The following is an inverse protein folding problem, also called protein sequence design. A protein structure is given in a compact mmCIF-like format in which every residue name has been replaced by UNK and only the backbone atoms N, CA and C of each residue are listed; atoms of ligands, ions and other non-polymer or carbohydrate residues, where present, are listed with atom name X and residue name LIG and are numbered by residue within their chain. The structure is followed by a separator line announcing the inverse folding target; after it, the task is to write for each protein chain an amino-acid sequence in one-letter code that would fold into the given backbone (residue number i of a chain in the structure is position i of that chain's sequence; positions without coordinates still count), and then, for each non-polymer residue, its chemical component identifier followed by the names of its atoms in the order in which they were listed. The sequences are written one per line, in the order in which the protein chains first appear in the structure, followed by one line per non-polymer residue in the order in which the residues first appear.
data_IF_802795544577
#
_entry.id   IF_802795544577
#
_cell.length_a   1.000
_cell.length_b   1.000
_cell.length_c   1.000
_cell.angle_alpha   90.00
_cell.angle_beta   90.00
_cell.angle_gamma   90.00
#
_symmetry.space_group_name_H-M   'P 1'
#
loop_
_entity.id
_entity.type
_entity.pdbx_description
1 polymer ?
#
# COMPACT_ATOMS: atom_id res chain seq x y z
N UNK A 1 23.02 -0.56 14.94
CA UNK A 1 21.44 -0.74 14.57
C UNK A 1 20.41 0.41 15.18
N UNK A 2 19.80 1.34 14.75
CA UNK A 2 19.38 2.32 15.06
C UNK A 2 17.88 1.38 14.96
N UNK A 3 16.49 1.87 16.00
CA UNK A 3 15.77 1.37 16.14
C UNK A 3 14.83 2.05 15.06
N UNK A 4 13.80 1.43 14.21
CA UNK A 4 13.28 2.23 13.17
C UNK A 4 12.30 3.67 14.17
N UNK A 5 11.94 4.98 13.49
CA UNK A 5 11.43 5.53 14.08
C UNK A 5 9.76 5.58 13.90
N UNK A 6 9.55 5.85 14.70
CA UNK A 6 7.62 5.81 14.96
C UNK A 6 6.96 6.87 13.98
N UNK A 7 5.83 6.71 13.02
CA UNK A 7 5.31 7.74 12.33
C UNK A 7 5.52 9.19 13.01
N UNK A 8 5.42 10.31 12.30
CA UNK A 8 5.35 11.37 12.34
C UNK A 8 4.13 11.58 13.51
N UNK A 9 2.95 11.38 12.97
CA UNK A 9 2.05 11.87 13.37
C UNK A 9 0.99 10.81 13.49
N UNK A 10 1.04 10.21 14.54
CA UNK A 10 0.04 9.14 15.03
C UNK A 10 -1.31 8.75 14.83
N UNK A 11 -1.83 9.90 15.46
CA UNK A 11 -3.19 10.41 15.04
C UNK A 11 -3.73 10.45 13.57
N UNK A 12 -3.36 11.24 12.54
CA UNK A 12 -3.00 11.52 11.44
C UNK A 12 -3.31 10.29 10.93
N UNK A 13 -2.17 9.55 11.21
CA UNK A 13 -1.39 8.42 10.40
C UNK A 13 -2.84 7.10 10.68
N UNK A 14 -3.47 6.75 11.81
CA UNK A 14 -3.91 5.79 11.87
C UNK A 14 -5.03 6.66 11.30
N UNK A 15 -5.80 7.63 11.12
CA UNK A 15 -7.08 8.29 10.53
C UNK A 15 -6.70 7.82 9.16
N UNK A 16 -6.12 7.86 8.06
CA UNK A 16 -5.38 7.39 6.72
C UNK A 16 -5.61 6.20 7.05
N UNK A 17 -4.96 5.89 7.24
CA UNK A 17 -5.09 4.23 7.40
C UNK A 17 -6.16 3.30 7.50
N UNK A 18 -6.93 4.00 8.27
CA UNK A 18 -8.42 3.48 8.25
C UNK A 18 -9.28 3.64 7.41
N UNK A 19 -9.12 5.25 6.85
CA UNK A 19 -9.77 6.02 5.56
C UNK A 19 -9.58 4.79 4.37
N UNK A 20 -8.26 4.88 4.46
CA UNK A 20 -7.41 4.10 2.81
C UNK A 20 -7.98 2.60 3.20
N UNK A 21 -8.07 1.56 3.90
CA UNK A 21 -8.66 0.74 4.28
C UNK A 21 -10.02 0.41 4.27
N UNK A 22 -10.89 1.53 4.16
CA UNK A 22 -12.51 1.57 4.00
C UNK A 22 -13.10 2.11 2.96
N UNK A 23 -12.16 3.19 1.68
CA UNK A 23 -12.69 3.10 0.43
C UNK A 23 -13.25 2.01 0.30
N UNK A 24 -14.21 2.43 -1.04
CA UNK A 24 -15.18 1.13 -2.01
C UNK A 24 -14.44 -0.27 -2.68
N UNK A 25 -12.95 0.49 -3.17
CA UNK A 25 -12.55 0.07 -3.63
C UNK A 25 -11.58 -1.09 -2.82
N UNK A 26 -11.21 -0.61 -1.70
CA UNK A 26 -10.19 -1.18 -1.23
C UNK A 26 -11.06 -2.31 -0.26
N UNK A 27 -12.10 -1.95 0.27
CA UNK A 27 -13.31 -2.75 0.91
C UNK A 27 -13.56 -3.93 0.55
N UNK A 28 -13.64 -3.92 -1.26
CA UNK A 28 -13.97 -4.91 -1.98
C UNK A 28 -12.97 -5.64 -2.63
N UNK A 29 -11.82 -5.62 -1.83
CA UNK A 29 -10.30 -6.17 -2.09
C UNK A 29 -9.58 -6.77 -1.00
N UNK A 30 -10.35 -6.41 0.41
CA UNK A 30 -10.12 -6.48 1.95
C UNK A 30 -8.87 -6.09 2.03
N UNK A 31 -8.00 -5.23 1.27
CA UNK A 31 -7.24 -4.96 1.52
C UNK A 31 -6.33 -4.16 3.37
N UNK A 32 -5.65 -5.11 4.04
CA UNK A 32 -5.67 -5.01 5.26
C UNK A 32 -3.82 -3.86 5.53
N UNK A 33 -3.60 -2.95 7.06
CA UNK A 33 -2.80 -2.14 7.29
C UNK A 33 -2.20 -3.44 8.10
N UNK A 34 -0.97 -3.69 7.94
CA UNK A 34 -0.16 -4.37 8.41
C UNK A 34 0.95 -3.52 9.75
N UNK A 35 1.31 -2.87 9.62
CA UNK A 35 2.61 -2.12 10.11
C UNK A 35 2.88 -0.54 9.42
N UNK A 36 3.70 0.30 10.48
CA UNK A 36 4.49 1.53 9.40
C UNK A 36 5.23 1.62 10.59
N UNK A 37 6.18 2.63 9.71
CA UNK A 37 7.46 2.94 10.79
C UNK A 37 7.72 4.33 9.92
N UNK A 38 8.20 5.15 10.03
CA UNK A 38 8.60 6.73 9.53
C UNK A 38 8.95 6.48 8.13
N UNK A 39 8.18 7.06 6.82
CA UNK A 39 8.51 6.37 5.38
C UNK A 39 8.37 5.24 5.26
N UNK A 40 7.93 4.36 6.02
CA UNK A 40 7.13 3.06 5.47
C UNK A 40 6.28 2.68 5.89
N UNK A 41 5.84 1.77 4.98
CA UNK A 41 4.33 1.68 5.30
C UNK A 41 4.66 -0.38 4.69
N UNK A 42 3.46 -1.02 5.62
CA UNK A 42 3.34 -2.72 4.62
C UNK A 42 1.81 -2.65 4.63
N UNK A 43 1.32 -3.08 3.65
CA UNK A 43 -0.52 -4.04 3.83
C UNK A 43 -0.67 -4.60 3.18
N UNK A 44 -1.10 -5.89 3.13
CA UNK A 44 -1.84 -7.22 3.08
C UNK A 44 -3.04 -7.00 1.67
N UNK A 45 -2.88 -7.89 0.68
CA UNK A 45 -3.72 -8.05 -0.28
C UNK A 45 -4.55 -9.68 0.63
N UNK A 46 -5.59 -10.31 0.66
CA UNK A 46 -5.68 -11.39 1.10
C UNK A 46 -6.25 -11.94 -0.51
N UNK A 47 -5.55 -13.77 -0.21
CA UNK A 47 -6.80 -14.26 -1.61
C UNK A 47 -7.60 -14.41 -1.66
N UNK A 48 -8.53 -14.21 -2.65
CA UNK A 48 -10.01 -14.30 -2.95
C UNK A 48 -10.25 -14.61 -4.29
N UNK A 49 -10.83 -15.81 -4.46
CA UNK A 49 -11.37 -16.29 -5.72
C UNK A 49 -11.55 -15.39 -6.84
N UNK A 50 -12.74 -14.48 -6.21
CA UNK A 50 -13.00 -13.62 -7.04
C UNK A 50 -12.11 -12.44 -7.84
N UNK A 51 -10.90 -12.43 -7.50
CA UNK A 51 -9.73 -11.54 -8.15
C UNK A 51 -8.68 -12.26 -8.86
N UNK A 52 -9.14 -13.28 -9.25
CA UNK A 52 -8.14 -14.35 -10.31
C UNK A 52 -8.25 -13.95 -11.10
N UNK A 53 -7.19 -13.75 -12.01
CA UNK A 53 -6.65 -12.95 -13.78
C UNK A 53 -6.48 -13.91 -14.49
N UNK A 54 -6.14 -15.26 -14.08
CA UNK A 54 -5.88 -16.54 -14.77
C UNK A 54 -6.33 -17.69 -13.94
N UNK A 55 -7.60 -18.27 -15.02
CA UNK A 55 -8.74 -19.55 -14.12
C UNK A 55 -7.79 -20.75 -14.03
N UNK A 56 -6.93 -21.14 -15.21
CA UNK A 56 -6.01 -22.21 -14.95
C UNK A 56 -5.47 -22.76 -14.00
N UNK A 57 -4.60 -21.27 -13.27
CA UNK A 57 -3.64 -21.63 -12.42
C UNK A 57 -3.78 -20.80 -11.31
N UNK A 58 -5.20 -20.16 -10.86
CA UNK A 58 -5.76 -19.51 -9.58
C UNK A 58 -4.69 -18.22 -9.30
N UNK A 59 -3.80 -17.24 -10.43
CA UNK A 59 -2.99 -16.41 -10.32
C UNK A 59 -3.90 -14.97 -9.73
N UNK A 60 -3.74 -14.47 -8.94
CA UNK A 60 -4.26 -13.32 -9.36
C UNK A 60 -4.17 -11.94 -10.37
N UNK A 61 -5.51 -11.70 -10.54
CA UNK A 61 -5.09 -10.13 -11.95
C UNK A 61 -4.08 -9.21 -11.18
N UNK A 62 -3.33 -8.71 -11.63
CA UNK A 62 -2.05 -8.10 -12.08
C UNK A 62 -2.93 -6.32 -11.36
N UNK A 63 -3.89 -6.09 -11.51
CA UNK A 63 -4.58 -4.85 -11.43
C UNK A 63 -5.06 -4.73 -9.82
N UNK A 64 -5.21 -6.03 -9.17
CA UNK A 64 -5.42 -5.84 -7.74
C UNK A 64 -4.10 -5.39 -7.16
N UNK A 65 -3.26 -6.28 -7.55
CA UNK A 65 -2.04 -5.97 -6.59
C UNK A 65 -1.20 -4.41 -7.06
N UNK A 66 -1.54 -4.07 -8.35
CA UNK A 66 -1.43 -2.56 -8.59
C UNK A 66 -2.23 -1.04 -7.73
N UNK A 67 -3.55 -2.09 -6.94
CA UNK A 67 -3.69 -1.47 -6.27
C UNK A 67 -3.58 -1.12 -4.62
N UNK A 68 -3.02 -2.43 -4.67
CA UNK A 68 -1.75 -2.85 -3.64
C UNK A 68 -1.05 -2.02 -3.15
N UNK A 69 -0.33 -1.93 -4.41
CA UNK A 69 0.94 -0.96 -4.77
C UNK A 69 0.53 0.59 -4.12
N UNK A 70 -0.37 0.99 -4.96
CA UNK A 70 -0.59 2.04 -5.00
C UNK A 70 -0.90 3.07 -4.04
N UNK A 71 -1.64 1.69 -3.09
CA UNK A 71 -2.57 2.24 -1.53
C UNK A 71 -1.18 2.30 -0.73
N UNK A 72 -0.55 1.38 -0.86
CA UNK A 72 0.69 1.11 -0.02
C UNK A 72 1.62 2.20 0.31
N UNK A 73 1.95 2.04 -1.09
CA UNK A 73 3.16 3.93 -1.55
C UNK A 73 2.49 5.23 -0.47
N UNK A 74 1.19 5.47 -0.86
CA UNK A 74 0.45 6.94 -0.43
C UNK A 74 0.71 6.33 1.14
N UNK A 75 0.76 5.28 1.62
CA UNK A 75 0.39 4.90 3.17
C UNK A 75 1.94 5.47 3.98
N UNK A 76 3.11 5.59 3.38
CA UNK A 76 4.40 5.37 2.93
C UNK A 76 4.71 7.25 3.60
N UNK A 77 4.32 7.75 2.18
CA UNK A 77 4.14 9.15 2.32
C UNK A 77 3.05 9.41 3.65
N UNK A 78 1.94 9.16 3.70
CA UNK A 78 1.31 9.91 5.14
C UNK A 78 2.09 9.64 6.52
N UNK A 79 3.05 8.53 6.44
CA UNK A 79 3.71 8.15 8.02
C UNK A 79 4.78 9.49 7.99
N UNK A 80 5.12 10.24 7.36
CA UNK A 80 6.12 11.35 6.76
C UNK A 80 5.43 12.78 7.12
N UNK A 81 3.90 12.61 7.35
CA UNK A 81 3.37 13.91 7.54
C UNK A 81 2.69 14.49 8.93
N UNK A 82 2.79 15.71 9.11
CA UNK A 82 2.48 16.37 10.59
C UNK A 82 1.11 16.65 10.01
N UNK A 83 0.77 17.26 9.06
CA UNK A 83 -0.63 17.62 8.83
C UNK A 83 -1.40 17.07 7.49
N UNK A 84 -2.56 16.87 7.49
CA UNK A 84 -3.13 16.35 6.52
C UNK A 84 -2.71 17.02 5.01
N UNK A 85 -2.86 16.24 4.20
CA UNK A 85 -2.40 16.93 2.45
C UNK A 85 -2.83 15.79 1.79
N UNK A 86 -3.66 16.58 0.44
CA UNK A 86 -3.83 15.12 -0.74
C UNK A 86 -2.52 14.85 -1.35
N UNK A 87 -1.93 13.71 -1.86
CA UNK A 87 -1.13 13.46 -2.66
C UNK A 87 -1.56 12.26 -3.65
N UNK A 88 -2.77 12.49 -4.62
CA UNK A 88 -2.58 12.21 -5.88
C UNK A 88 -1.50 11.38 -6.47
N UNK A 89 -1.41 10.45 -6.81
CA UNK A 89 -0.59 9.61 -7.78
C UNK A 89 -0.54 9.96 -8.94
N UNK A 90 0.95 10.86 -9.07
CA UNK A 90 0.73 11.15 -10.90
C UNK A 90 1.51 10.07 -11.74
N UNK A 91 2.24 8.80 -11.26
CA UNK A 91 3.07 8.21 -11.74
C UNK A 91 3.33 6.79 -11.04
N UNK A 92 2.97 5.67 -11.78
CA UNK A 92 3.51 4.47 -11.09
C UNK A 92 3.47 3.17 -11.65
N UNK A 93 5.15 2.77 -11.76
CA UNK A 93 5.36 1.87 -12.47
C UNK A 93 5.67 0.91 -11.85
N UNK A 94 4.96 -0.13 -12.52
CA UNK A 94 5.12 -1.86 -11.70
C UNK A 94 5.82 -2.67 -12.98
N UNK A 95 6.49 -3.59 -12.43
CA UNK A 95 8.06 -4.43 -13.08
C UNK A 95 6.93 -5.87 -12.07
N UNK A 96 6.28 -6.75 -13.13
CA UNK A 96 5.76 -8.09 -12.94
C UNK A 96 7.19 -9.30 -12.94
N UNK A 97 7.89 -9.43 -11.96
CA UNK A 97 8.78 -10.49 -12.32
C UNK A 97 8.74 -11.82 -12.17
N UNK A 98 7.70 -12.16 -11.59
CA UNK A 98 6.57 -13.03 -11.84
C UNK A 98 5.47 -13.59 -11.04
N UNK A 99 4.51 -13.84 -11.36
CA UNK A 99 2.85 -14.08 -10.66
C UNK A 99 3.00 -14.26 -8.60
N UNK A 100 2.17 -14.02 -8.56
CA UNK A 100 1.75 -14.10 -6.96
C UNK A 100 1.27 -15.56 -6.91
N UNK A 101 1.93 -15.85 -5.72
CA UNK A 101 1.42 -17.64 -5.70
C UNK A 101 0.03 -18.19 -5.11
N UNK A 102 -0.74 -18.67 -5.79
CA UNK A 102 -2.02 -19.12 -5.78
C UNK A 102 -2.65 -19.31 -4.20
N UNK A 103 -3.71 -19.04 -3.63
CA UNK A 103 -3.57 -19.10 -2.66
C UNK A 103 -3.33 -18.52 -1.48
N UNK A 104 -2.34 -17.79 -1.70
CA UNK A 104 -1.31 -17.28 -0.32
C UNK A 104 -1.89 -15.94 -0.31
N UNK A 105 -1.41 -15.03 0.71
CA UNK A 105 -1.85 -13.36 0.67
C UNK A 105 -0.63 -12.76 0.52
N UNK A 106 -0.88 -11.40 -0.26
CA UNK A 106 0.19 -10.91 -1.17
C UNK A 106 0.46 -9.12 -0.05
N UNK A 107 1.75 -9.12 0.26
CA UNK A 107 2.10 -8.21 0.85
C UNK A 107 2.67 -7.51 0.25
N UNK A 108 2.57 -5.66 0.46
CA UNK A 108 3.23 -5.18 -0.24
C UNK A 108 4.14 -4.11 1.04
N UNK A 109 5.69 -3.83 0.92
CA UNK A 109 6.31 -2.66 1.57
C UNK A 109 6.36 -1.86 0.55
N UNK A 110 6.02 -0.25 0.82
CA UNK A 110 6.23 0.52 0.69
C UNK A 110 7.53 1.38 0.95
N UNK A 111 8.23 2.32 0.52
CA UNK A 111 9.27 3.29 1.37
C UNK A 111 9.30 4.57 0.60
N UNK A 112 9.27 5.90 0.88
CA UNK A 112 9.35 7.05 0.70
C UNK A 112 10.37 7.39 1.08
N UNK A 113 11.99 7.18 -0.29
CA UNK A 113 12.93 7.76 0.16
C UNK A 113 13.16 8.65 -0.29
N UNK A 114 12.34 9.63 -0.96
CA UNK A 114 12.50 11.37 -1.00
C UNK A 114 11.02 11.46 -1.26
N UNK A 115 11.33 13.14 -0.09
CA UNK A 115 9.90 13.58 0.01
C UNK A 115 10.42 15.42 -0.03
N UNK A 116 10.11 15.14 -1.34
CA UNK A 116 9.79 17.08 -1.45
C UNK A 116 8.99 18.06 -1.43
N UNK A 117 9.37 19.18 -1.50
CA UNK A 117 8.46 20.19 -1.28
C UNK A 117 6.96 19.89 -1.85
N UNK A 118 7.05 19.55 -3.45
CA UNK A 118 5.28 19.13 -4.18
C UNK A 118 5.44 17.75 -4.62
N UNK A 119 6.54 17.39 -4.18
CA UNK A 119 6.44 15.75 -4.91
C UNK A 119 7.42 14.95 -4.00
N UNK A 120 6.32 13.48 -3.80
CA UNK A 120 7.32 12.33 -3.25
C UNK A 120 7.24 11.61 -3.99
N UNK A 121 8.52 10.98 -3.81
CA UNK A 121 9.06 9.52 -4.31
C UNK A 121 8.68 8.09 -3.83
N UNK A 122 8.73 6.95 -3.56
CA UNK A 122 7.90 5.80 -3.28
C UNK A 122 8.68 4.97 -3.80
#
# INVERSE_FOLDING_TARGET
MSLPLPVRNPALFNEVAQWLCQIPHSRILQIEFIQAERGRATMRLPYQERLIGDSRTGVLHGGVITTLIDNTSALSIFSLLEEACGYPTLDLRIDYLRPATPGLPVYCTAECYRMGREIAFT
#
